data_IF_471669347464
#
_entry.id   IF_471669347464
#
_cell.length_a   1.000
_cell.length_b   1.000
_cell.length_c   1.000
_cell.angle_alpha   90.00
_cell.angle_beta   90.00
_cell.angle_gamma   90.00
#
_symmetry.space_group_name_H-M   'P 1'
#
loop_
_entity.id
_entity.type
_entity.pdbx_description
1 polymer ?
#
# COMPACT_ATOMS: atom_id res chain seq x y z
N UNK A 1 5.21 -9.66 2.26
CA UNK A 1 3.45 -10.26 1.68
C UNK A 1 2.69 -9.83 1.99
N UNK A 2 1.56 -8.53 1.61
CA UNK A 2 0.53 -8.18 2.45
C UNK A 2 -0.18 -9.42 2.35
N UNK A 3 -0.37 -10.73 2.95
CA UNK A 3 -1.69 -11.46 2.72
C UNK A 3 -2.59 -11.22 3.89
N UNK A 4 -3.91 -11.11 3.44
CA UNK A 4 -5.04 -11.14 3.94
C UNK A 4 -4.74 -12.65 4.97
N UNK A 5 -5.03 -13.08 5.52
CA UNK A 5 -5.51 -14.19 6.35
C UNK A 5 -7.15 -14.63 5.64
N UNK A 6 -6.83 -14.87 4.96
CA UNK A 6 -8.32 -15.71 4.28
C UNK A 6 -9.44 -15.29 4.40
N UNK A 7 -9.86 -13.80 5.18
CA UNK A 7 -11.26 -12.90 5.01
C UNK A 7 -11.04 -11.86 4.06
N UNK A 8 -11.69 -12.05 2.99
CA UNK A 8 -11.99 -11.04 2.70
C UNK A 8 -12.46 -9.64 3.17
N UNK A 9 -12.27 -8.32 3.08
CA UNK A 9 -12.83 -7.54 4.16
C UNK A 9 -13.25 -6.37 2.91
N UNK A 10 -14.13 -5.77 2.73
CA UNK A 10 -14.76 -4.55 1.74
C UNK A 10 -13.78 -3.15 2.24
N UNK A 11 -12.79 -2.79 2.65
CA UNK A 11 -12.26 -1.67 3.39
C UNK A 11 -11.05 -1.22 2.77
N UNK A 12 -10.70 -0.49 2.40
CA UNK A 12 -9.43 0.45 1.25
C UNK A 12 -8.45 0.93 2.41
N UNK A 13 -7.17 0.98 1.59
CA UNK A 13 -6.05 1.34 2.53
C UNK A 13 -6.03 2.66 2.69
N UNK A 14 -5.94 3.54 3.75
CA UNK A 14 -6.22 4.50 4.23
C UNK A 14 -4.59 4.66 4.96
N UNK A 15 -3.90 6.08 4.72
CA UNK A 15 -3.20 6.61 5.59
C UNK A 15 -3.74 8.15 6.06
N UNK A 16 -3.01 8.11 7.51
CA UNK A 16 -3.56 9.07 8.74
C UNK A 16 -2.31 10.13 8.86
N UNK A 17 -2.88 11.31 8.30
CA UNK A 17 -1.83 12.55 8.36
C UNK A 17 -1.82 12.74 9.95
N UNK A 18 -0.77 12.13 11.00
CA UNK A 18 -0.37 12.48 12.07
C UNK A 18 0.85 13.40 12.06
N UNK A 19 0.80 14.98 12.71
CA UNK A 19 1.65 15.48 12.04
C UNK A 19 2.87 15.72 13.42
N UNK A 20 2.99 14.21 13.79
CA UNK A 20 3.67 14.15 14.95
C UNK A 20 4.69 12.89 15.37
N UNK A 21 4.36 11.85 14.46
CA UNK A 21 5.22 10.64 13.95
C UNK A 21 6.07 10.46 13.38
N UNK A 22 7.20 9.75 13.52
CA UNK A 22 8.04 9.40 12.05
C UNK A 22 7.79 8.54 11.46
N UNK A 23 6.91 7.13 11.77
CA UNK A 23 6.18 6.71 11.25
C UNK A 23 4.42 6.84 10.51
N UNK A 24 3.73 7.22 9.21
CA UNK A 24 2.69 7.27 9.15
C UNK A 24 1.76 6.13 9.54
N UNK A 25 0.53 6.65 9.99
CA UNK A 25 -0.35 5.04 10.24
C UNK A 25 -1.10 4.60 9.29
N UNK A 26 -0.65 3.16 9.08
CA UNK A 26 -1.55 2.88 7.30
C UNK A 26 -2.81 1.49 8.13
N UNK A 27 -3.96 1.92 8.15
CA UNK A 27 -4.93 0.88 8.13
C UNK A 27 -5.99 0.38 6.96
N UNK A 28 -6.83 0.12 6.93
CA UNK A 28 -8.08 -0.49 5.90
C UNK A 28 -9.62 0.27 6.96
N UNK A 29 -10.09 1.23 6.30
CA UNK A 29 -11.13 2.07 6.44
C UNK A 29 -12.19 1.88 5.56
N UNK A 30 -13.11 2.55 5.98
CA UNK A 30 -14.63 2.52 4.80
C UNK A 30 -14.92 1.63 3.97
N UNK A 31 -15.50 1.74 2.79
CA UNK A 31 -16.31 1.01 2.03
C UNK A 31 -15.94 1.64 0.72
N UNK A 32 -16.91 1.29 -0.16
CA UNK A 32 -16.71 1.59 -1.77
C UNK A 32 -17.53 2.96 -1.78
N UNK A 33 -18.66 3.33 -0.78
CA UNK A 33 -19.66 3.91 -0.70
C UNK A 33 -19.27 5.06 0.48
N UNK A 34 -17.50 5.07 1.08
CA UNK A 34 -17.42 5.90 2.31
C UNK A 34 -15.60 5.94 1.85
N UNK A 35 -15.08 6.66 1.29
CA UNK A 35 -13.85 6.94 0.66
C UNK A 35 -13.92 8.33 0.52
N UNK A 36 -12.04 8.49 1.29
CA UNK A 36 -11.90 10.01 1.05
C UNK A 36 -10.46 10.42 0.41
N UNK A 37 -9.28 11.31 0.31
CA UNK A 37 -8.56 11.35 -0.08
C UNK A 37 -7.55 10.68 0.60
N UNK A 38 -7.53 10.08 2.05
CA UNK A 38 -7.24 9.41 2.54
C UNK A 38 -6.30 7.59 2.18
N UNK A 39 -7.39 7.41 1.09
CA UNK A 39 -7.80 6.21 0.13
C UNK A 39 -6.41 6.60 -1.31
N UNK A 40 -5.78 7.53 -0.97
CA UNK A 40 -5.25 8.10 -2.47
C UNK A 40 -3.80 7.76 -2.42
N UNK A 41 -3.32 6.44 -3.45
CA UNK A 41 -2.16 6.21 -3.36
C UNK A 41 -1.74 6.55 -4.82
N UNK A 42 -0.28 7.25 -4.97
CA UNK A 42 -0.05 7.20 -6.39
C UNK A 42 1.18 5.76 -6.51
N UNK A 43 1.30 5.24 -7.66
CA UNK A 43 2.06 4.71 -8.20
C UNK A 43 3.16 4.84 -8.88
N UNK A 44 4.10 4.95 -8.48
CA UNK A 44 5.51 5.18 -9.22
C UNK A 44 6.09 3.35 -9.18
N UNK A 45 6.23 3.73 -10.95
CA UNK A 45 7.12 2.69 -11.34
C UNK A 45 8.85 3.03 -11.05
N UNK A 46 9.46 2.03 -10.58
CA UNK A 46 11.02 2.23 -10.54
C UNK A 46 11.62 1.73 -12.12
N UNK A 47 12.20 2.41 -12.69
CA UNK A 47 12.47 2.65 -13.60
C UNK A 47 12.29 3.24 -14.86
N UNK A 48 12.06 2.25 -16.32
CA UNK A 48 11.55 2.65 -17.22
C UNK A 48 9.99 1.98 -17.61
N UNK A 49 8.91 2.71 -17.57
CA UNK A 49 7.79 2.07 -17.57
C UNK A 49 6.31 3.42 -17.87
N UNK A 50 5.42 2.55 -18.46
CA UNK A 50 4.55 4.41 -18.05
C UNK A 50 3.10 3.00 -17.87
N UNK A 51 3.49 1.91 -17.57
CA UNK A 51 2.12 0.69 -17.39
C UNK A 51 2.44 -0.22 -16.22
N UNK A 52 1.73 -0.18 -15.98
CA UNK A 52 1.63 -1.48 -14.35
C UNK A 52 2.17 -2.50 -14.73
N UNK A 53 2.85 -3.72 -14.49
CA UNK A 53 2.60 -5.06 -14.77
C UNK A 53 3.21 -5.68 -13.54
N UNK A 54 2.81 -7.17 -13.78
CA UNK A 54 3.26 -8.05 -12.95
C UNK A 54 4.25 -7.94 -12.92
N UNK A 55 4.90 -8.38 -11.75
CA UNK A 55 6.61 -8.47 -11.11
C UNK A 55 7.08 -7.27 -11.39
N UNK A 56 6.51 -6.26 -11.77
CA UNK A 56 7.47 -4.64 -12.06
C UNK A 56 7.56 -3.81 -10.30
N UNK A 57 8.75 -3.49 -10.34
CA UNK A 57 8.81 -2.93 -8.91
C UNK A 57 8.11 -1.79 -8.88
N UNK A 58 7.57 -1.10 -7.74
CA UNK A 58 6.60 -0.04 -7.71
C UNK A 58 7.02 0.11 -6.06
N UNK A 59 6.53 1.46 -6.07
CA UNK A 59 6.33 1.99 -4.23
C UNK A 59 4.91 2.83 -4.98
N UNK A 60 3.96 2.58 -4.00
CA UNK A 60 2.95 3.66 -3.85
C UNK A 60 3.40 4.37 -2.75
N UNK A 61 3.00 5.57 -3.31
CA UNK A 61 3.14 7.33 -1.67
C UNK A 61 1.74 7.60 -2.08
N UNK A 62 1.49 7.62 -0.63
CA UNK A 62 0.06 8.08 0.03
C UNK A 62 0.57 9.79 -0.76
N UNK A 63 -0.59 9.88 -1.15
CA UNK A 63 -0.88 11.75 -1.72
C UNK A 63 -0.82 12.91 -0.96
N UNK A 64 -1.95 12.45 0.47
CA UNK A 64 -2.04 13.27 1.36
C UNK A 64 -0.30 13.39 2.30
N UNK A 65 0.00 12.45 2.92
CA UNK A 65 1.18 12.44 3.53
C UNK A 65 2.61 12.25 2.71
N UNK A 66 2.48 12.62 1.39
CA UNK A 66 3.92 11.96 0.71
C UNK A 66 4.08 10.83 1.38
N UNK A 67 3.97 9.93 2.49
CA UNK A 67 4.68 8.47 2.64
C UNK A 67 4.73 7.66 2.19
N UNK A 68 5.63 7.13 1.58
CA UNK A 68 5.44 5.46 0.64
C UNK A 68 5.04 4.54 1.61
N UNK A 69 3.95 3.15 1.03
CA UNK A 69 3.76 1.87 1.67
C UNK A 69 5.36 1.47 2.14
N UNK A 70 5.14 0.70 3.74
CA UNK A 70 6.46 0.65 4.02
C UNK A 70 6.05 -0.57 4.66
N UNK A 71 7.06 -1.72 4.94
CA UNK A 71 6.98 -2.77 5.73
C UNK A 71 8.73 -2.69 6.09
N UNK A 72 8.50 -3.77 7.21
CA UNK A 72 10.05 -4.46 7.60
C UNK A 72 10.12 -5.61 8.85
N UNK A 73 11.47 -5.74 8.82
CA UNK A 73 11.32 -7.11 9.75
C UNK A 73 11.01 -6.53 11.43
N UNK A 74 9.81 -5.64 12.00
CA UNK A 74 8.89 -5.85 13.05
C UNK A 74 7.89 -6.27 13.42
N UNK A 75 7.93 -7.29 14.17
CA UNK A 75 6.68 -8.26 14.01
C UNK A 75 5.78 -7.63 15.16
N UNK A 76 4.72 -7.81 15.30
CA UNK A 76 3.47 -7.81 16.30
C UNK A 76 4.02 -9.21 17.30
N UNK A 77 3.58 -9.16 18.36
CA UNK A 77 4.00 -10.63 19.77
C UNK A 77 2.99 -10.86 20.31
N UNK A 78 2.11 -10.20 20.53
CA UNK A 78 0.72 -10.92 20.60
C UNK A 78 -0.48 -11.47 19.77
N UNK A 79 -1.33 -10.15 19.58
CA UNK A 79 -2.60 -10.23 18.68
C UNK A 79 -1.72 -9.77 17.34
N UNK A 80 -1.83 -10.73 16.44
CA UNK A 80 -1.67 -10.94 15.35
C UNK A 80 0.17 -11.32 15.10
N UNK A 81 0.41 -12.20 15.64
CA UNK A 81 1.46 -12.24 16.51
C UNK A 81 2.50 -13.22 15.07
N UNK A 82 3.79 -12.60 14.69
CA UNK A 82 4.43 -12.87 13.47
C UNK A 82 4.04 -11.66 12.53
N UNK A 83 3.11 -11.31 12.14
CA UNK A 83 2.37 -10.24 11.25
C UNK A 83 3.67 -8.90 11.64
N UNK A 84 4.54 -8.48 10.32
CA UNK A 84 5.27 -7.56 10.19
C UNK A 84 4.17 -5.99 9.90
N UNK A 85 4.64 -5.16 10.97
CA UNK A 85 3.79 -4.16 10.78
C UNK A 85 3.91 -3.47 9.20
N UNK A 86 2.99 -2.87 8.63
CA UNK A 86 2.71 -2.00 7.63
C UNK A 86 2.48 -0.10 8.18
N UNK A 87 3.70 0.55 7.51
CA UNK A 87 3.33 1.77 7.88
C UNK A 87 3.75 3.18 6.76
N UNK A 88 3.64 4.02 7.22
CA UNK A 88 4.36 4.96 6.30
C UNK A 88 5.71 6.01 6.72
N UNK A 89 6.46 6.44 5.45
CA UNK A 89 8.14 6.37 5.65
C UNK A 89 8.11 7.26 4.36
N UNK A 90 8.61 8.53 4.81
CA UNK A 90 8.94 9.67 4.09
C UNK A 90 10.36 9.80 3.20
N UNK A 91 10.92 8.79 3.46
CA UNK A 91 12.05 8.48 2.39
C UNK A 91 11.84 6.81 1.86
N UNK A 92 12.08 7.52 0.48
CA UNK A 92 12.86 6.00 -0.28
C UNK A 92 13.69 5.11 0.08
N UNK A 93 13.57 3.62 0.45
CA UNK A 93 13.96 2.33 1.10
C UNK A 93 14.09 1.15 0.27
N UNK A 94 15.15 0.58 0.69
CA UNK A 94 14.77 -1.05 -0.09
C UNK A 94 12.99 -1.43 0.40
N UNK A 95 12.93 -1.60 1.75
CA UNK A 95 11.72 -2.12 2.66
C UNK A 95 10.35 -1.28 2.10
N UNK A 96 10.33 -0.34 1.00
CA UNK A 96 8.99 0.22 0.33
C UNK A 96 8.97 0.09 -0.83
N UNK A 97 9.74 -1.03 -1.42
CA UNK A 97 9.45 -1.70 -3.11
C UNK A 97 8.56 -2.96 -2.92
N UNK A 98 7.80 -2.43 -3.67
CA UNK A 98 6.67 -4.07 -3.57
C UNK A 98 6.61 -4.12 -5.23
N UNK A 99 5.88 -5.55 -5.13
CA UNK A 99 5.70 -6.34 -6.48
C UNK A 99 4.43 -6.75 -6.36
N UNK A 100 3.37 -6.71 -7.82
CA UNK A 100 2.15 -7.04 -7.77
C UNK A 100 2.66 -9.13 -8.26
N UNK A 101 2.03 -9.79 -7.56
CA UNK A 101 1.90 -10.55 -7.35
C UNK A 101 0.76 -11.78 -7.21
N UNK A 102 0.89 -12.97 -8.23
CA UNK A 102 -0.85 -13.76 -8.15
C UNK A 102 -1.90 -13.03 -8.16
N UNK A 103 -1.85 -12.40 -9.31
CA UNK A 103 -2.83 -11.20 -10.06
C UNK A 103 -3.80 -11.94 -10.51
N UNK A 104 -5.17 -11.62 -10.56
CA UNK A 104 -6.27 -11.37 -11.90
C UNK A 104 -6.43 -10.62 -12.61
N UNK A 105 -6.11 -10.04 -13.45
CA UNK A 105 -5.87 -9.26 -14.54
C UNK A 105 -7.36 -9.07 -15.66
N UNK A 106 -8.26 -7.74 -15.38
CA UNK A 106 -9.33 -7.74 -16.44
C UNK A 106 -8.90 -7.57 -18.32
N UNK A 107 -9.65 -7.63 -18.99
CA UNK A 107 -9.42 -7.32 -20.45
C UNK A 107 -9.27 -5.69 -20.19
N UNK A 108 -8.07 -5.26 -20.94
CA UNK A 108 -7.90 -3.49 -21.41
C UNK A 108 -8.95 -3.13 -21.94
N UNK A 109 -9.84 -2.20 -22.02
CA UNK A 109 -11.14 -1.62 -22.84
C UNK A 109 -9.93 -0.59 -23.33
N UNK A 110 -9.84 -1.08 -24.45
CA UNK A 110 -9.21 0.34 -25.43
C UNK A 110 -10.30 1.47 -25.17
N UNK A 111 -10.16 2.80 -24.52
CA UNK A 111 -10.58 3.97 -24.49
C UNK A 111 -10.23 4.69 -25.90
N UNK A 112 -11.19 4.28 -27.06
CA UNK A 112 -11.08 5.01 -28.65
C UNK A 112 -10.47 6.51 -28.51
#
# INVERSE_FOLDING_TARGET
MITSSGHSSSCLLQALNWKFKLLGLVSCFGSESESDTGDYWRLLIEGSGKTWKQDQRVRLQHVDTSGYLHSHDKKYTRIAGGQQEVCGVRDKRADNVWLAAEGVYLPVTESK
#
